data_IF_421862766906
#
_entry.id   IF_421862766906
#
_cell.length_a   1.000
_cell.length_b   1.000
_cell.length_c   1.000
_cell.angle_alpha   90.00
_cell.angle_beta   90.00
_cell.angle_gamma   90.00
#
_symmetry.space_group_name_H-M   'P 1'
#
loop_
_entity.id
_entity.type
_entity.pdbx_description
1 polymer ?
#
# COMPACT_ATOMS: atom_id res chain seq x y z
N UNK A 1 2.18 19.22 -14.97
CA UNK A 1 2.44 17.75 -14.75
C UNK A 1 0.54 18.40 -14.51
N UNK A 2 -0.06 18.20 -15.45
CA UNK A 2 -2.19 18.23 -15.02
C UNK A 2 -2.26 16.53 -14.86
N UNK A 3 -2.06 16.85 -13.03
CA UNK A 3 -3.17 16.20 -12.18
C UNK A 3 -3.98 16.50 -11.38
N UNK A 4 -5.08 15.86 -12.05
CA UNK A 4 -6.75 16.27 -10.43
C UNK A 4 -6.29 16.26 -9.11
N UNK A 5 -6.00 17.78 -8.52
CA UNK A 5 -5.42 17.43 -7.04
C UNK A 5 -6.31 17.37 -6.47
N UNK A 6 -7.76 16.85 -6.74
CA UNK A 6 -9.30 16.31 -5.51
C UNK A 6 -9.44 14.83 -5.97
N UNK A 7 -8.74 14.22 -6.61
CA UNK A 7 -8.88 12.82 -7.80
C UNK A 7 -9.14 11.91 -6.62
N UNK A 8 -10.64 11.50 -6.50
CA UNK A 8 -11.07 10.47 -4.72
C UNK A 8 -10.25 10.99 -3.51
N UNK A 9 -10.02 12.27 -3.46
CA UNK A 9 -10.33 12.51 -1.93
C UNK A 9 -11.39 12.69 -1.18
N UNK A 10 -11.79 13.03 -0.59
CA UNK A 10 -13.31 12.79 0.27
C UNK A 10 -13.06 14.68 0.64
N UNK A 11 -14.34 14.79 0.77
CA UNK A 11 -14.86 16.24 1.50
C UNK A 11 -13.85 17.38 1.14
N UNK A 12 -13.80 17.29 -0.58
CA UNK A 12 -13.16 18.28 -0.95
C UNK A 12 -12.22 18.77 -0.81
N UNK A 13 -11.05 17.80 -0.13
CA UNK A 13 -9.90 18.09 0.37
C UNK A 13 -8.94 17.86 -1.33
N UNK A 14 -7.71 18.64 -1.30
CA UNK A 14 -6.67 19.10 -1.99
C UNK A 14 -4.99 18.38 -2.11
N UNK A 15 -4.82 17.63 -3.00
CA UNK A 15 -3.44 17.33 -2.66
C UNK A 15 -2.49 18.85 -3.03
N UNK A 16 -1.31 18.85 -2.64
CA UNK A 16 -0.51 19.33 -3.40
C UNK A 16 0.53 18.81 -4.35
N UNK A 17 1.17 19.74 -5.17
CA UNK A 17 1.66 18.92 -6.67
C UNK A 17 3.50 18.28 -6.36
N UNK A 18 3.71 17.84 -4.53
CA UNK A 18 4.42 17.04 -4.01
C UNK A 18 4.00 15.91 -3.61
N UNK A 19 3.60 14.67 -4.34
CA UNK A 19 2.95 13.51 -3.65
C UNK A 19 3.86 13.12 -2.62
N UNK A 20 3.55 12.02 -1.92
CA UNK A 20 4.27 10.74 -1.73
C UNK A 20 3.74 9.47 -2.06
N UNK A 21 4.13 8.30 -3.00
CA UNK A 21 3.61 7.44 -3.39
C UNK A 21 4.09 6.00 -3.03
N UNK A 22 3.30 5.32 -2.32
CA UNK A 22 3.77 4.14 -1.58
C UNK A 22 3.09 2.74 -2.19
N UNK A 23 4.30 2.08 -2.47
CA UNK A 23 3.70 1.43 -3.44
C UNK A 23 3.81 -0.32 -2.91
N UNK A 24 2.78 -1.13 -1.98
CA UNK A 24 3.50 -2.41 -1.31
C UNK A 24 3.10 -3.54 -2.27
N UNK A 25 3.89 -3.90 -2.50
CA UNK A 25 3.45 -5.54 -2.56
C UNK A 25 3.27 -6.61 -1.17
N UNK A 26 2.67 -7.62 -1.14
CA UNK A 26 2.98 -8.61 0.03
C UNK A 26 2.25 -9.70 -0.33
N UNK A 27 2.31 -10.70 0.18
CA UNK A 27 1.13 -12.17 -0.01
C UNK A 27 -0.40 -12.20 0.02
N UNK A 28 -1.23 -12.63 -0.37
CA UNK A 28 -2.42 -12.49 -0.55
C UNK A 28 -2.59 -12.79 1.22
N UNK A 29 -4.26 -12.73 1.21
CA UNK A 29 -4.84 -13.53 2.57
C UNK A 29 -4.82 -11.80 4.03
N UNK A 30 -4.97 -10.89 3.49
CA UNK A 30 -5.03 -9.89 4.55
C UNK A 30 -6.64 -9.16 4.34
N UNK A 31 -7.52 -9.18 5.83
CA UNK A 31 -8.76 -8.84 5.25
C UNK A 31 -8.90 -7.39 5.17
N UNK A 32 -10.16 -6.98 4.89
CA UNK A 32 -10.37 -5.67 4.28
C UNK A 32 -10.12 -4.30 5.38
N UNK A 33 -10.08 -5.28 7.03
CA UNK A 33 -10.15 -4.22 8.10
C UNK A 33 -8.54 -4.27 8.04
N UNK A 34 -7.83 -5.38 8.14
CA UNK A 34 -6.37 -4.95 8.35
C UNK A 34 -6.17 -4.42 7.10
N UNK A 35 -6.45 -4.13 5.68
CA UNK A 35 -5.86 -2.96 4.41
C UNK A 35 -6.12 -1.80 4.98
N UNK A 36 -6.97 -1.27 5.95
CA UNK A 36 -8.08 -0.39 6.29
C UNK A 36 -6.36 0.17 7.50
N UNK A 37 -6.51 -0.63 8.25
CA UNK A 37 -5.65 0.00 9.71
C UNK A 37 -4.23 0.09 8.87
N UNK A 38 -3.72 -0.82 8.32
CA UNK A 38 -2.28 -0.28 7.23
C UNK A 38 -2.34 0.79 6.78
N UNK A 39 -3.08 1.24 5.99
CA UNK A 39 -3.24 2.73 5.46
C UNK A 39 -3.60 3.48 6.63
N UNK A 40 -3.91 3.62 7.64
CA UNK A 40 -4.21 4.40 8.39
C UNK A 40 -3.10 4.55 9.29
N UNK A 41 -2.44 3.53 9.79
CA UNK A 41 -1.10 3.46 10.26
C UNK A 41 0.32 4.00 9.80
N UNK A 42 0.30 3.64 8.10
CA UNK A 42 0.76 4.67 7.45
C UNK A 42 0.82 5.89 7.40
N UNK A 43 -0.20 6.42 6.96
CA UNK A 43 -0.46 7.89 7.25
C UNK A 43 -0.33 8.13 8.10
N UNK A 44 -0.77 8.29 9.54
CA UNK A 44 -0.72 8.77 10.50
C UNK A 44 0.55 8.94 11.12
N UNK A 45 1.59 7.73 10.98
CA UNK A 45 2.94 7.57 10.95
C UNK A 45 3.71 8.89 10.61
N UNK A 46 3.66 8.69 9.25
CA UNK A 46 4.48 9.63 8.13
C UNK A 46 3.95 11.19 9.04
N UNK A 47 3.10 11.34 8.86
CA UNK A 47 2.05 13.02 9.45
C UNK A 47 2.89 13.14 10.67
N UNK A 48 2.58 12.04 11.67
CA UNK A 48 3.19 12.55 13.22
C UNK A 48 5.47 12.92 12.91
N UNK A 49 5.51 12.27 12.10
CA UNK A 49 6.91 12.16 12.09
C UNK A 49 7.76 13.33 10.91
N UNK A 50 6.84 13.16 9.96
CA UNK A 50 7.52 14.19 8.99
C UNK A 50 6.92 15.53 8.25
N UNK A 51 5.84 15.67 9.01
CA UNK A 51 4.80 16.66 8.96
C UNK A 51 4.00 16.77 7.89
N UNK A 52 3.90 15.35 6.60
CA UNK A 52 3.42 15.16 5.58
C UNK A 52 1.72 15.02 5.86
N UNK A 53 0.98 16.21 5.31
CA UNK A 53 -0.26 16.10 5.32
C UNK A 53 -0.77 14.80 4.84
N UNK A 54 -1.72 13.83 5.15
CA UNK A 54 -2.02 13.02 4.51
C UNK A 54 -2.92 12.84 3.10
N UNK A 55 -3.33 13.70 2.93
CA UNK A 55 -3.79 13.74 1.83
C UNK A 55 -2.52 13.68 0.67
N UNK A 56 -1.65 14.41 1.00
CA UNK A 56 -0.53 14.12 0.04
C UNK A 56 0.31 12.65 0.02
N UNK A 57 -0.67 11.80 0.55
CA UNK A 57 -0.17 10.59 0.17
C UNK A 57 -1.17 9.61 -0.62
N UNK A 58 -0.40 8.63 -1.46
CA UNK A 58 -1.39 7.88 -2.44
C UNK A 58 -0.56 6.78 -1.87
N UNK A 59 -1.42 5.68 -1.55
CA UNK A 59 -0.90 4.02 -1.27
C UNK A 59 -1.67 3.06 -2.02
N UNK A 60 -1.08 2.44 -2.81
CA UNK A 60 -1.62 0.82 -3.66
C UNK A 60 -1.36 -0.15 -3.03
N UNK A 61 -2.01 -1.04 -2.58
CA UNK A 61 -1.53 -2.57 -2.13
C UNK A 61 -1.77 -3.60 -3.41
N UNK A 62 -0.60 -4.10 -3.92
CA UNK A 62 -0.83 -5.19 -4.73
C UNK A 62 -0.65 -6.67 -4.05
N UNK A 63 -1.17 -7.75 -4.14
CA UNK A 63 -1.53 -8.79 -3.76
C UNK A 63 -1.29 -10.04 -4.35
N UNK A 64 -0.11 -10.08 -5.12
CA UNK A 64 0.19 -11.29 -6.15
C UNK A 64 -0.18 -12.69 -5.23
N UNK A 65 -0.55 -13.27 -6.35
CA UNK A 65 -0.83 -14.96 -6.09
C UNK A 65 0.40 -15.85 -5.49
N UNK A 66 0.29 -16.25 -4.58
CA UNK A 66 1.66 -17.25 -3.71
C UNK A 66 2.58 -17.79 -5.26
N UNK A 67 1.90 -17.90 -6.14
CA UNK A 67 2.91 -18.68 -7.02
C UNK A 67 3.79 -17.98 -7.73
N UNK A 68 3.44 -16.97 -7.28
CA UNK A 68 4.09 -15.38 -8.22
C UNK A 68 5.15 -14.92 -7.92
N UNK A 69 5.32 -15.70 -6.48
CA UNK A 69 6.64 -15.02 -5.80
C UNK A 69 7.83 -15.78 -5.75
N UNK A 70 9.34 -15.62 -6.45
CA UNK A 70 10.37 -16.04 -6.07
C UNK A 70 11.00 -15.32 -5.35
N UNK A 71 11.71 -15.47 -3.83
CA UNK A 71 12.52 -15.06 -3.58
C UNK A 71 14.06 -15.17 -3.13
N UNK A 72 14.49 -15.42 -4.47
CA UNK A 72 15.41 -16.49 -5.17
C UNK A 72 15.48 -17.95 -5.03
N UNK A 73 16.65 -18.32 -5.74
CA UNK A 73 16.98 -19.65 -6.08
C UNK A 73 15.97 -20.55 -7.05
N UNK A 74 15.10 -19.74 -8.12
CA UNK A 74 14.88 -19.86 -9.00
C UNK A 74 13.24 -20.89 -8.49
N UNK A 75 12.73 -20.28 -7.31
CA UNK A 75 11.85 -21.06 -6.27
C UNK A 75 10.88 -20.48 -5.84
N UNK A 76 9.31 -20.94 -6.34
CA UNK A 76 8.16 -20.14 -5.74
C UNK A 76 8.19 -20.53 -4.40
N UNK A 77 8.02 -20.03 -3.37
CA UNK A 77 8.62 -20.51 -1.76
C UNK A 77 7.42 -20.23 -1.06
N UNK A 78 6.44 -19.49 -1.89
CA UNK A 78 5.16 -19.74 -0.98
C UNK A 78 4.22 -20.40 -0.85
N UNK A 79 4.54 -21.30 -2.22
CA UNK A 79 3.59 -22.48 -2.53
C UNK A 79 3.58 -23.56 -1.57
N UNK A 80 5.04 -23.91 -1.23
CA UNK A 80 5.87 -24.39 -0.49
C UNK A 80 5.01 -24.49 1.33
N UNK A 81 5.12 -22.85 1.31
CA UNK A 81 4.87 -22.92 2.95
C UNK A 81 2.91 -23.20 3.01
N UNK A 82 2.29 -23.35 1.83
CA UNK A 82 0.76 -23.28 1.81
C UNK A 82 0.59 -25.06 2.16
N UNK A 83 1.70 -25.79 1.41
CA UNK A 83 1.19 -27.23 1.59
C UNK A 83 1.68 -27.95 2.92
N UNK A 84 2.90 -27.26 3.54
CA UNK A 84 2.67 -27.85 4.49
C UNK A 84 1.26 -27.78 6.21
N UNK A 85 0.44 -26.68 5.39
CA UNK A 85 -0.51 -26.27 6.27
C UNK A 85 -1.94 -26.93 6.21
#
# INVERSE_FOLDING_TARGET
MFHDSQYLLENRRKRIDKIIYISIACGPGRTIEQKKNLYQSITQSLHTHSNISVNDIFITLNEPSAENWSFGQGIAQMVNLREEK
#
